data_IF_540818298101
#
_entry.id   IF_540818298101
#
_cell.length_a   1.000
_cell.length_b   1.000
_cell.length_c   1.000
_cell.angle_alpha   90.00
_cell.angle_beta   90.00
_cell.angle_gamma   90.00
#
_symmetry.space_group_name_H-M   'P 1'
#
loop_
_entity.id
_entity.type
_entity.pdbx_description
1 polymer ?
#
# COMPACT_ATOMS: atom_id res chain seq x y z
N UNK A 1 31.26 11.82 -28.58
CA UNK A 1 29.95 12.50 -29.97
C UNK A 1 28.84 11.04 -29.76
N UNK A 2 28.11 11.94 -28.71
CA UNK A 2 26.34 11.90 -29.62
C UNK A 2 25.87 10.94 -30.16
N UNK A 3 24.66 10.54 -29.62
CA UNK A 3 23.12 11.04 -28.71
C UNK A 3 22.97 9.86 -28.34
N UNK A 4 21.80 9.80 -27.59
CA UNK A 4 20.97 10.35 -26.78
C UNK A 4 19.77 8.91 -27.55
N UNK A 5 18.76 9.14 -26.66
CA UNK A 5 17.55 8.48 -27.05
C UNK A 5 17.26 7.09 -26.99
N UNK A 6 17.16 5.98 -26.63
CA UNK A 6 15.68 5.56 -26.56
C UNK A 6 15.15 5.45 -24.72
N UNK A 7 15.10 6.41 -24.53
CA UNK A 7 13.57 6.62 -23.42
C UNK A 7 12.99 6.01 -23.79
N UNK A 8 13.07 4.63 -22.84
CA UNK A 8 11.59 3.69 -22.89
C UNK A 8 10.32 4.41 -22.39
N UNK A 9 9.92 5.21 -22.59
CA UNK A 9 8.72 5.69 -22.19
C UNK A 9 7.46 4.69 -22.60
N UNK A 10 7.25 3.73 -21.93
CA UNK A 10 6.73 2.47 -22.15
C UNK A 10 5.71 2.29 -21.64
N UNK A 11 4.52 3.42 -21.62
CA UNK A 11 3.36 2.99 -20.91
C UNK A 11 2.47 2.31 -21.56
N UNK A 12 2.94 1.02 -22.21
CA UNK A 12 2.82 0.21 -23.01
C UNK A 12 2.19 -0.97 -21.72
N UNK A 13 0.97 -2.11 -22.31
CA UNK A 13 0.12 -2.86 -21.45
C UNK A 13 1.14 -4.27 -21.54
N UNK A 14 1.16 -3.91 -20.17
CA UNK A 14 2.18 -5.36 -19.08
C UNK A 14 1.35 -6.94 -20.21
N UNK A 15 -0.19 -6.95 -20.70
CA UNK A 15 -0.25 -8.00 -20.84
C UNK A 15 0.05 -8.82 -22.40
N UNK A 16 1.16 -7.99 -23.24
CA UNK A 16 1.78 -8.10 -24.11
C UNK A 16 3.06 -8.39 -23.74
N UNK A 17 4.14 -8.69 -23.11
CA UNK A 17 5.42 -9.29 -23.00
C UNK A 17 5.83 -10.80 -22.55
N UNK A 18 6.19 -10.76 -23.87
CA UNK A 18 6.03 -12.42 -24.25
C UNK A 18 7.32 -13.31 -23.40
N UNK A 19 8.05 -12.30 -23.35
CA UNK A 19 9.82 -12.78 -22.82
C UNK A 19 10.03 -12.73 -21.64
N UNK A 20 8.83 -12.21 -20.89
CA UNK A 20 9.05 -11.99 -19.31
C UNK A 20 8.01 -12.54 -18.38
N UNK A 21 9.37 -13.70 -17.48
CA UNK A 21 8.54 -14.48 -16.33
C UNK A 21 8.01 -13.47 -14.86
N UNK A 22 6.87 -13.02 -14.87
CA UNK A 22 6.40 -12.86 -13.46
C UNK A 22 6.51 -14.03 -12.31
N UNK A 23 7.15 -13.41 -11.25
CA UNK A 23 6.92 -13.87 -10.23
C UNK A 23 5.18 -14.43 -9.39
N UNK A 24 5.27 -15.64 -9.34
CA UNK A 24 4.15 -16.26 -8.63
C UNK A 24 3.11 -17.23 -9.94
N UNK A 25 3.52 -17.03 -11.29
CA UNK A 25 3.67 -17.76 -12.37
C UNK A 25 3.97 -19.15 -12.42
N UNK A 26 3.70 -20.28 -12.79
CA UNK A 26 3.63 -21.85 -12.90
C UNK A 26 3.72 -22.03 -14.51
N UNK A 27 5.21 -22.70 -14.99
CA UNK A 27 5.65 -23.08 -15.94
C UNK A 27 4.55 -24.06 -16.60
N UNK A 28 3.45 -24.43 -17.23
CA UNK A 28 3.19 -25.61 -17.27
C UNK A 28 3.37 -26.64 -18.44
N UNK A 29 4.64 -26.60 -18.80
CA UNK A 29 5.36 -27.11 -20.29
C UNK A 29 6.58 -26.25 -20.09
N UNK A 30 7.91 -27.20 -20.65
CA UNK A 30 8.87 -26.90 -20.72
C UNK A 30 10.36 -26.61 -19.66
N UNK A 31 11.44 -25.81 -20.42
CA UNK A 31 12.22 -25.66 -19.47
C UNK A 31 12.86 -23.79 -20.01
N UNK A 32 13.02 -23.14 -19.14
CA UNK A 32 13.94 -21.88 -19.90
C UNK A 32 14.88 -21.57 -18.68
N UNK A 33 16.16 -21.04 -19.34
CA UNK A 33 16.37 -20.15 -18.28
C UNK A 33 16.16 -18.50 -18.44
N UNK A 34 16.55 -18.10 -17.46
CA UNK A 34 17.05 -16.26 -17.64
C UNK A 34 17.36 -15.83 -16.47
N UNK A 35 17.62 -14.29 -16.96
CA UNK A 35 18.12 -13.04 -16.05
C UNK A 35 16.82 -13.15 -15.07
N UNK A 36 17.35 -12.67 -13.67
CA UNK A 36 16.42 -12.12 -12.54
C UNK A 36 16.86 -10.48 -12.99
N UNK A 37 15.43 -9.86 -13.70
CA UNK A 37 15.76 -8.50 -13.49
C UNK A 37 14.98 -7.49 -12.66
N UNK A 38 13.77 -8.32 -11.54
CA UNK A 38 13.96 -7.66 -10.18
C UNK A 38 13.43 -9.05 -9.14
N UNK A 39 13.03 -8.52 -8.12
CA UNK A 39 13.40 -9.59 -6.62
C UNK A 39 12.38 -8.96 -5.69
N UNK A 40 11.39 -9.39 -5.38
CA UNK A 40 10.95 -9.13 -3.92
C UNK A 40 9.73 -7.76 -3.86
N UNK A 41 9.82 -7.14 -2.92
CA UNK A 41 9.15 -5.95 -3.46
C UNK A 41 9.48 -4.59 -4.38
N UNK A 42 10.76 -5.73 -5.48
CA UNK A 42 10.67 -4.33 -6.27
C UNK A 42 10.09 -5.20 -7.89
N UNK A 43 9.20 -6.24 -7.65
CA UNK A 43 8.73 -6.94 -8.66
C UNK A 43 7.59 -6.38 -8.75
N UNK A 44 6.65 -6.88 -10.35
CA UNK A 44 5.73 -6.34 -10.49
C UNK A 44 4.26 -6.94 -9.40
N UNK A 45 5.00 -8.38 -9.04
CA UNK A 45 4.19 -8.64 -8.47
C UNK A 45 4.03 -8.09 -6.86
N UNK A 46 5.55 -7.65 -6.55
CA UNK A 46 5.55 -6.86 -4.97
C UNK A 46 5.46 -5.19 -5.30
N UNK A 47 4.90 -5.01 -6.05
CA UNK A 47 4.43 -3.57 -6.55
C UNK A 47 2.66 -3.74 -6.35
N UNK A 48 2.26 -4.78 -6.87
CA UNK A 48 0.40 -5.18 -6.69
C UNK A 48 0.38 -5.46 -4.98
N UNK A 49 1.25 -6.28 -4.33
CA UNK A 49 0.87 -6.56 -3.10
C UNK A 49 1.05 -5.07 -2.25
N UNK A 50 2.19 -4.45 -2.85
CA UNK A 50 2.58 -3.19 -2.03
C UNK A 50 1.26 -2.08 -2.32
N UNK A 51 0.89 -2.11 -3.00
CA UNK A 51 -0.68 -1.33 -3.46
C UNK A 51 -2.07 -1.95 -2.54
N UNK A 52 -1.99 -3.23 -2.90
CA UNK A 52 -2.54 -3.89 -1.46
C UNK A 52 -2.57 -3.98 -0.20
N UNK A 53 -1.04 -3.39 0.37
CA UNK A 53 -1.03 -3.47 1.99
C UNK A 53 -0.36 -1.96 2.22
N UNK A 54 -0.33 -1.03 0.73
CA UNK A 54 -0.21 0.28 0.60
C UNK A 54 -1.97 1.03 1.44
N UNK A 55 -2.89 0.04 0.62
CA UNK A 55 -4.23 0.26 1.37
C UNK A 55 -3.55 -0.40 2.72
N UNK A 56 -2.56 0.19 3.45
CA UNK A 56 -3.33 -0.59 5.12
C UNK A 56 -4.33 0.13 5.25
N UNK A 57 -4.92 -0.95 5.89
CA UNK A 57 -6.76 -0.56 5.65
C UNK A 57 -6.99 0.52 5.96
N UNK A 58 -7.20 1.68 5.37
CA UNK A 58 -8.05 3.04 5.92
C UNK A 58 -8.55 2.83 7.37
N UNK A 59 -7.96 3.55 8.80
CA UNK A 59 -9.03 3.19 9.48
C UNK A 59 -10.33 3.70 8.86
N UNK A 60 -11.72 2.88 8.99
CA UNK A 60 -12.96 3.57 8.32
C UNK A 60 -12.92 4.98 8.82
N UNK A 61 -13.21 5.90 7.87
CA UNK A 61 -13.69 6.97 8.40
C UNK A 61 -14.47 6.97 9.52
N UNK A 62 -15.20 6.31 9.63
CA UNK A 62 -16.23 5.97 11.38
C UNK A 62 -15.39 5.73 12.13
N UNK A 63 -14.38 5.15 12.19
CA UNK A 63 -14.16 4.64 13.78
C UNK A 63 -13.07 6.10 14.69
N UNK A 64 -12.29 7.01 13.09
CA UNK A 64 -11.91 7.88 13.61
C UNK A 64 -12.75 9.20 14.37
N UNK A 65 -14.00 9.14 13.26
CA UNK A 65 -15.14 9.90 14.13
C UNK A 65 -15.46 9.72 15.30
N UNK A 66 -15.68 8.29 15.83
CA UNK A 66 -16.06 7.95 16.81
C UNK A 66 -14.92 7.85 17.77
N UNK A 67 -13.61 7.75 18.32
CA UNK A 67 -12.61 7.73 18.64
C UNK A 67 -12.69 9.05 19.20
N UNK A 68 -13.05 10.43 18.00
CA UNK A 68 -12.79 11.91 18.35
C UNK A 68 -14.29 12.50 19.55
N UNK A 69 -15.37 11.59 18.99
CA UNK A 69 -16.91 12.03 20.23
C UNK A 69 -16.10 11.31 21.19
N UNK A 70 -15.93 10.01 21.49
CA UNK A 70 -15.55 9.69 22.77
C UNK A 70 -14.65 10.31 23.31
N UNK A 71 -13.53 11.09 22.98
CA UNK A 71 -12.56 11.76 23.39
C UNK A 71 -12.89 13.17 24.11
N UNK A 72 -13.97 13.72 23.08
CA UNK A 72 -14.68 14.77 23.97
C UNK A 72 -15.54 14.26 24.84
N UNK A 73 -16.73 13.92 24.57
CA UNK A 73 -17.20 13.20 25.86
C UNK A 73 -16.64 13.13 27.38
N UNK A 74 -15.70 12.70 27.35
CA UNK A 74 -14.60 12.03 28.31
C UNK A 74 -14.09 13.59 28.79
N UNK A 75 -13.53 14.48 27.67
CA UNK A 75 -13.10 15.45 28.19
C UNK A 75 -13.69 16.51 29.20
N UNK A 76 -14.94 16.35 28.92
CA UNK A 76 -15.87 17.30 29.09
C UNK A 76 -17.07 16.53 31.13
N UNK A 77 -16.77 15.27 30.78
CA UNK A 77 -17.35 14.26 31.81
C UNK A 77 -16.48 14.67 33.03
N UNK A 78 -14.67 14.58 32.53
CA UNK A 78 -14.05 14.96 33.92
C UNK A 78 -13.77 16.48 34.16
N UNK A 79 -14.10 17.20 33.62
CA UNK A 79 -14.31 18.59 34.27
C UNK A 79 -15.03 18.89 34.93
N UNK A 80 -16.04 18.14 35.06
CA UNK A 80 -17.26 18.51 35.66
C UNK A 80 -17.53 17.76 37.01
N UNK A 81 -16.69 16.42 36.70
CA UNK A 81 -16.27 15.92 37.65
C UNK A 81 -15.26 16.62 39.22
N UNK A 82 -14.13 16.88 38.36
CA UNK A 82 -13.11 17.84 39.39
C UNK A 82 -13.98 18.94 39.74
N UNK A 83 -14.86 19.68 39.25
CA UNK A 83 -15.53 20.97 39.74
C UNK A 83 -16.53 20.47 40.48
N UNK A 84 -16.90 19.53 40.90
CA UNK A 84 -18.27 19.21 41.78
C UNK A 84 -16.93 18.85 43.19
N UNK A 85 -16.10 18.15 42.74
CA UNK A 85 -15.00 17.65 44.12
C UNK A 85 -14.18 18.75 44.66
N UNK A 86 -13.89 20.01 44.04
CA UNK A 86 -13.70 21.42 44.97
C UNK A 86 -14.27 22.19 45.24
N UNK A 87 -15.70 21.96 44.57
CA UNK A 87 -16.91 22.93 45.67
C UNK A 87 -17.32 22.33 46.57
N UNK A 88 -17.46 20.70 46.56
CA UNK A 88 -18.22 19.99 47.43
C UNK A 88 -17.13 19.56 48.39
#
# INVERSE_FOLDING_TARGET
ETRAMASYNGGGHVEHMMNIAFMGTLVCSGRGRGLVISTAANSQFGEVFRLMQGEESPKTPLQNSMDQLGKQLSFYSFGVIALIFIIG
#
